data_IF_872233104690
#
_entry.id   IF_872233104690
#
_cell.length_a   1.000
_cell.length_b   1.000
_cell.length_c   1.000
_cell.angle_alpha   90.00
_cell.angle_beta   90.00
_cell.angle_gamma   90.00
#
_symmetry.space_group_name_H-M   'P 1'
#
loop_
_entity.id
_entity.type
_entity.pdbx_description
1 polymer ?
#
# COMPACT_ATOMS: atom_id res chain seq x y z
N UNK A 1 24.70 -16.26 2.80
CA UNK A 1 24.43 -16.02 3.21
C UNK A 1 23.30 -16.24 3.52
N UNK A 2 23.77 -16.17 4.06
CA UNK A 2 23.18 -16.74 4.23
C UNK A 2 22.45 -16.54 4.61
N UNK A 3 22.10 -15.74 4.66
CA UNK A 3 21.12 -15.70 5.51
C UNK A 3 20.62 -16.03 5.24
N UNK A 4 20.77 -15.76 4.49
CA UNK A 4 20.02 -16.34 4.03
C UNK A 4 18.84 -16.55 4.44
N UNK A 5 19.82 -16.33 4.84
CA UNK A 5 19.16 -16.53 4.96
C UNK A 5 18.46 -16.66 5.51
N UNK A 6 18.40 -16.65 5.32
CA UNK A 6 16.96 -17.55 5.30
C UNK A 6 16.04 -16.81 6.23
N UNK A 7 15.47 -15.75 5.48
CA UNK A 7 13.90 -15.03 6.10
C UNK A 7 14.87 -14.33 7.51
N UNK A 8 15.71 -14.05 7.22
CA UNK A 8 16.04 -12.90 8.06
C UNK A 8 15.97 -12.04 7.49
N UNK A 9 14.88 -11.27 7.07
CA UNK A 9 14.88 -10.00 6.82
C UNK A 9 14.65 -8.98 7.82
N UNK A 10 15.27 -8.18 8.24
CA UNK A 10 15.26 -7.02 9.47
C UNK A 10 13.81 -6.43 8.66
N UNK A 11 13.01 -5.80 9.76
CA UNK A 11 11.57 -5.18 9.44
C UNK A 11 11.78 -3.64 8.84
N UNK A 12 13.15 -3.25 8.96
CA UNK A 12 13.36 -1.63 7.98
C UNK A 12 14.12 -2.11 6.98
N UNK A 13 14.78 -3.52 6.59
CA UNK A 13 15.27 -3.28 5.29
C UNK A 13 14.62 -3.55 4.16
N UNK A 14 14.84 -3.28 2.90
CA UNK A 14 14.53 -3.30 1.63
C UNK A 14 13.76 -5.03 1.34
N UNK A 15 13.14 -5.45 1.47
CA UNK A 15 12.46 -6.95 1.14
C UNK A 15 11.87 -6.93 -0.16
N UNK A 16 11.25 -5.93 -1.17
CA UNK A 16 10.85 -5.55 -2.69
C UNK A 16 10.77 -4.78 -2.92
N UNK A 17 10.63 -4.56 -4.42
CA UNK A 17 11.00 -3.50 -5.11
C UNK A 17 9.62 -3.76 -5.79
N UNK A 18 8.54 -3.20 -6.51
CA UNK A 18 7.10 -3.06 -7.00
C UNK A 18 7.15 -2.18 -7.48
N UNK A 19 6.69 -2.14 -9.06
CA UNK A 19 5.92 -1.12 -9.65
C UNK A 19 4.53 -1.54 -10.00
N UNK A 20 3.56 -0.36 -10.08
CA UNK A 20 2.59 -0.39 -9.59
C UNK A 20 1.45 0.61 -11.09
N UNK A 21 1.12 -0.38 -11.64
CA UNK A 21 0.29 0.52 -12.66
C UNK A 21 -1.09 1.26 -11.82
N UNK A 22 -0.97 2.40 -12.98
CA UNK A 22 -1.64 3.83 -12.03
C UNK A 22 -3.38 3.17 -11.56
N UNK A 23 -4.02 1.80 -12.27
CA UNK A 23 -5.18 1.34 -11.22
C UNK A 23 -4.32 0.66 -9.80
N UNK A 24 -3.60 0.01 -10.20
CA UNK A 24 -3.47 -0.86 -8.89
C UNK A 24 -2.40 -0.07 -7.83
N UNK A 25 -1.92 1.43 -7.99
CA UNK A 25 -1.80 2.40 -7.27
C UNK A 25 -2.74 2.72 -6.42
N UNK A 26 -3.54 3.28 -7.36
CA UNK A 26 -5.16 4.21 -6.56
C UNK A 26 -5.79 2.48 -5.59
N UNK A 27 -5.83 1.61 -6.02
CA UNK A 27 -6.68 0.54 -5.25
C UNK A 27 -5.75 0.30 -4.02
N UNK A 28 -4.19 0.40 -4.02
CA UNK A 28 -3.27 0.09 -2.82
C UNK A 28 -3.35 1.00 -2.20
N UNK A 29 -3.39 2.22 -2.32
CA UNK A 29 -3.75 3.81 -1.48
C UNK A 29 -5.59 3.30 -0.82
N UNK A 30 -6.21 3.33 -1.99
CA UNK A 30 -7.53 3.35 -1.35
C UNK A 30 -7.13 2.15 0.48
N UNK A 31 -6.75 1.16 -0.03
CA UNK A 31 -6.75 -0.08 0.87
C UNK A 31 -5.99 0.29 1.90
N UNK A 32 -4.81 0.78 2.08
CA UNK A 32 -4.27 1.22 2.85
C UNK A 32 -4.61 2.32 3.76
N UNK A 33 -5.39 3.23 3.22
CA UNK A 33 -6.03 4.43 4.10
C UNK A 33 -7.12 3.47 4.53
N UNK A 34 -8.14 2.68 4.22
CA UNK A 34 -8.72 1.88 4.51
C UNK A 34 -8.31 1.19 5.74
N UNK A 35 -7.37 0.80 5.85
CA UNK A 35 -6.95 0.06 7.20
C UNK A 35 -6.35 0.86 8.02
N UNK A 36 -5.75 1.60 7.75
CA UNK A 36 -5.34 2.64 8.51
C UNK A 36 -6.56 3.34 9.68
N UNK A 37 -7.38 3.22 9.27
CA UNK A 37 -8.90 4.09 9.78
C UNK A 37 -9.08 2.72 10.43
N UNK A 38 -9.14 1.43 10.59
CA UNK A 38 -9.72 0.86 11.14
C UNK A 38 -8.46 -0.04 12.47
N UNK A 39 -7.40 0.59 12.88
CA UNK A 39 -6.67 0.31 13.65
C UNK A 39 -7.00 1.51 14.84
N UNK A 40 -7.40 0.95 15.88
CA UNK A 40 -7.48 1.92 16.99
C UNK A 40 -6.24 2.32 17.68
N UNK A 41 -6.14 2.79 18.71
CA UNK A 41 -5.14 3.61 19.37
C UNK A 41 -4.03 2.60 19.66
N UNK A 42 -4.27 1.36 19.63
CA UNK A 42 -3.38 0.28 20.37
C UNK A 42 -2.69 -0.45 19.30
N UNK A 43 -2.83 0.23 18.15
CA UNK A 43 -1.79 -0.40 17.32
C UNK A 43 -1.16 0.79 16.33
N UNK A 44 -0.50 1.59 17.14
CA UNK A 44 0.93 2.54 16.76
C UNK A 44 1.54 2.07 15.73
N UNK A 45 2.41 0.77 16.34
CA UNK A 45 3.03 0.20 15.18
C UNK A 45 2.62 -0.14 13.63
N UNK A 46 0.90 -0.64 13.93
CA UNK A 46 0.42 -1.26 12.35
C UNK A 46 0.22 0.02 11.44
N UNK A 47 0.11 1.19 12.49
CA UNK A 47 -0.19 2.15 11.64
C UNK A 47 0.54 2.93 11.51
N UNK A 48 1.96 3.07 11.90
CA UNK A 48 3.11 3.77 11.78
C UNK A 48 3.79 3.23 10.40
N UNK A 49 3.82 1.48 10.29
CA UNK A 49 4.29 1.36 9.12
C UNK A 49 3.19 1.49 7.83
N UNK A 50 2.35 1.72 8.28
CA UNK A 50 1.32 2.18 7.06
C UNK A 50 1.42 3.42 6.57
N UNK A 51 1.88 4.14 7.28
CA UNK A 51 1.65 5.85 6.55
C UNK A 51 3.07 5.92 6.37
N UNK A 52 4.42 4.72 6.69
CA UNK A 52 5.46 4.98 6.49
C UNK A 52 4.93 4.43 5.14
N UNK A 53 4.38 3.04 3.92
CA UNK A 53 4.34 2.81 3.38
C UNK A 53 3.48 4.44 2.19
N UNK A 54 2.61 4.86 2.57
CA UNK A 54 1.76 5.92 2.15
C UNK A 54 2.73 7.05 1.80
N UNK A 55 3.82 7.56 2.67
CA UNK A 55 4.64 8.54 2.70
C UNK A 55 5.48 8.34 1.42
N UNK A 56 5.55 6.83 0.52
CA UNK A 56 6.41 6.76 0.05
C UNK A 56 5.86 6.54 -1.54
N UNK A 57 4.34 6.98 -1.46
CA UNK A 57 3.70 6.80 -2.44
C UNK A 57 3.77 7.84 -3.08
N UNK A 58 2.96 8.40 -4.33
CA UNK A 58 2.83 9.86 -5.00
C UNK A 58 2.02 10.21 -4.28
N UNK A 59 1.83 12.22 -3.98
CA UNK A 59 0.82 12.50 -3.40
C UNK A 59 -0.46 12.43 -3.30
N UNK A 60 -1.08 12.36 -2.65
CA UNK A 60 -2.47 11.94 -2.19
C UNK A 60 -3.56 12.72 -3.85
N UNK A 61 -3.24 13.87 -3.98
CA UNK A 61 -3.83 14.70 -5.23
C UNK A 61 -3.40 13.53 -6.01
N UNK A 62 -2.25 13.12 -6.35
CA UNK A 62 -1.84 13.00 -7.56
C UNK A 62 -2.58 11.31 -7.64
N UNK A 63 -2.99 10.76 -6.71
CA UNK A 63 -3.29 9.20 -6.63
C UNK A 63 -4.92 9.48 -6.74
N UNK A 64 -5.36 10.37 -6.45
CA UNK A 64 -6.81 10.66 -6.32
C UNK A 64 -7.48 11.39 -7.72
N UNK A 65 -6.39 11.67 -8.55
CA UNK A 65 -6.81 12.04 -9.69
C UNK A 65 -7.23 11.06 -10.43
N UNK A 66 -6.52 9.59 -10.30
CA UNK A 66 -6.17 8.56 -11.30
C UNK A 66 -7.92 8.14 -11.32
N UNK A 67 -8.38 7.96 -12.59
CA UNK A 67 -9.80 7.91 -12.51
C UNK A 67 -10.19 6.23 -12.75
N UNK A 68 -10.29 5.38 -12.26
CA UNK A 68 -10.54 3.67 -12.18
C UNK A 68 -11.68 3.85 -13.13
N UNK A 69 -12.26 4.90 -13.78
CA UNK A 69 -13.74 4.46 -14.54
C UNK A 69 -13.39 3.04 -15.35
N UNK A 70 -13.61 1.95 -15.01
CA UNK A 70 -14.01 0.80 -15.98
C UNK A 70 -15.51 -0.12 -16.28
N UNK A 71 -15.59 0.40 -17.21
CA UNK A 71 -16.87 0.45 -17.43
C UNK A 71 -17.07 -1.24 -17.15
N UNK A 72 -16.52 -2.03 -18.06
CA UNK A 72 -16.53 -3.55 -18.25
C UNK A 72 -16.85 -3.84 -16.84
N UNK A 73 -16.73 -3.57 -16.04
CA UNK A 73 -16.95 -4.15 -14.25
C UNK A 73 -17.76 -3.64 -14.29
N UNK A 74 -18.51 -2.40 -14.21
CA UNK A 74 -19.91 -2.17 -13.75
C UNK A 74 -20.97 -3.36 -14.29
N UNK A 75 -20.86 -3.98 -15.12
CA UNK A 75 -21.76 -4.87 -15.71
C UNK A 75 -21.92 -5.96 -14.66
N UNK A 76 -21.18 -6.27 -14.32
CA UNK A 76 -20.97 -7.02 -13.70
C UNK A 76 -22.10 -7.14 -13.14
N UNK A 77 -22.23 -7.20 -13.04
CA UNK A 77 -22.64 -7.62 -12.79
C UNK A 77 -23.09 -7.33 -12.27
#
# INVERSE_FOLDING_TARGET
MAKDDIGLIEPDEIAFRLELTASELKLTYSALKALLNDFGHDEYDVQRIIRSVLNKLPPPEAIESIDLALPHRRRRL
#
